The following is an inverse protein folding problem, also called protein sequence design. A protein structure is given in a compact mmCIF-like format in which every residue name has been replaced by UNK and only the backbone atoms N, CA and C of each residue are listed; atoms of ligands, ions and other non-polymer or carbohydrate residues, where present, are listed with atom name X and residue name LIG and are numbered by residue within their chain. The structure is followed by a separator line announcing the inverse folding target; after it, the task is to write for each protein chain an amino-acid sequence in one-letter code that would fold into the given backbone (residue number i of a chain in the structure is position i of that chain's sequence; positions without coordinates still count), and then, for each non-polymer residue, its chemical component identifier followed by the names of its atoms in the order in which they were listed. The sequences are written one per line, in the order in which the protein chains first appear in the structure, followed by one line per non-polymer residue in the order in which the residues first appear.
data_IF_458709250621
#
_entry.id   IF_458709250621
#
_cell.length_a   1.000
_cell.length_b   1.000
_cell.length_c   1.000
_cell.angle_alpha   90.00
_cell.angle_beta   90.00
_cell.angle_gamma   90.00
#
_symmetry.space_group_name_H-M   'P 1'
#
loop_
_entity.id
_entity.type
_entity.pdbx_description
1 polymer ?
#
# COMPACT_ATOMS: atom_id res chain seq x y z
N UNK A 1 17.11 -23.47 -14.22
CA UNK A 1 17.91 -22.91 -13.42
C UNK A 1 17.77 -21.48 -13.75
N UNK A 2 16.88 -20.85 -12.58
CA UNK A 2 17.56 -19.46 -12.66
C UNK A 2 18.30 -19.10 -12.34
N UNK A 3 19.38 -17.72 -13.09
CA UNK A 3 20.12 -16.85 -13.33
C UNK A 3 19.74 -16.38 -11.84
N UNK A 4 21.35 -16.58 -10.72
CA UNK A 4 21.40 -16.17 -9.24
C UNK A 4 20.75 -14.70 -9.43
N UNK A 5 20.72 -13.48 -10.21
CA UNK A 5 20.10 -12.50 -10.36
C UNK A 5 18.79 -12.54 -10.65
N UNK A 6 17.94 -13.29 -10.90
CA UNK A 6 16.52 -13.31 -11.07
C UNK A 6 15.98 -13.66 -10.01
N UNK A 7 16.44 -15.01 -9.07
CA UNK A 7 16.12 -15.10 -7.75
C UNK A 7 16.16 -14.17 -6.70
N UNK A 8 16.91 -13.23 -6.41
CA UNK A 8 17.58 -12.24 -5.91
C UNK A 8 16.48 -10.75 -5.72
N UNK A 9 16.43 -10.51 -7.38
CA UNK A 9 15.25 -9.66 -7.77
C UNK A 9 13.83 -9.93 -7.67
N UNK A 10 13.59 -11.10 -7.93
CA UNK A 10 12.13 -12.16 -7.48
C UNK A 10 12.00 -11.43 -5.81
N UNK A 11 12.97 -12.09 -5.08
CA UNK A 11 12.72 -11.50 -3.42
C UNK A 11 12.73 -10.14 -3.53
N UNK A 12 13.33 -9.14 -3.96
CA UNK A 12 13.20 -7.77 -3.88
C UNK A 12 11.76 -7.04 -4.04
N UNK A 13 11.50 -7.86 -5.62
CA UNK A 13 10.50 -6.91 -6.09
C UNK A 13 9.50 -7.72 -5.40
N UNK A 14 8.93 -8.61 -4.88
CA UNK A 14 7.92 -9.14 -3.90
C UNK A 14 7.93 -8.85 -2.98
N UNK A 15 8.51 -8.75 -2.20
CA UNK A 15 9.04 -7.83 -1.41
C UNK A 15 8.44 -6.57 -1.18
N UNK A 16 8.99 -5.54 -2.35
CA UNK A 16 8.72 -4.45 -2.37
C UNK A 16 7.07 -4.34 -2.55
N UNK A 17 6.61 -5.07 -3.38
CA UNK A 17 5.60 -5.00 -3.65
C UNK A 17 4.67 -5.16 -2.28
N UNK A 18 4.85 -6.27 -1.82
CA UNK A 18 4.39 -6.53 -0.37
C UNK A 18 4.03 -5.36 0.59
N UNK A 19 5.44 -4.59 1.02
CA UNK A 19 5.54 -3.80 1.69
C UNK A 19 4.43 -2.39 0.74
N UNK A 20 4.56 -2.20 -0.68
CA UNK A 20 3.19 -1.46 -1.14
C UNK A 20 2.16 -1.32 -0.27
N UNK A 21 1.44 -2.38 -0.41
CA UNK A 21 -0.02 -2.91 0.10
C UNK A 21 -0.14 -2.94 1.75
N UNK A 22 0.89 -3.77 2.58
CA UNK A 22 0.87 -3.66 3.72
C UNK A 22 2.24 -2.84 4.54
N UNK A 23 2.69 -1.56 4.57
CA UNK A 23 3.57 -0.96 5.24
C UNK A 23 3.62 -0.77 6.91
N UNK A 24 2.87 -1.02 7.19
CA UNK A 24 2.28 -0.79 8.88
C UNK A 24 4.00 -1.60 9.59
N UNK A 25 4.78 -2.34 9.34
CA UNK A 25 5.57 -2.76 9.38
C UNK A 25 6.68 -1.52 9.61
N UNK A 26 7.01 -0.54 8.31
CA UNK A 26 7.63 0.20 8.43
C UNK A 26 6.95 1.59 8.69
N UNK A 27 6.02 1.69 9.34
CA UNK A 27 5.57 2.63 10.25
C UNK A 27 4.57 2.28 11.31
N UNK A 28 5.96 2.05 12.55
CA UNK A 28 4.97 1.32 13.74
C UNK A 28 3.94 2.62 14.25
N UNK A 29 3.47 3.43 14.08
CA UNK A 29 2.64 4.21 14.50
C UNK A 29 1.54 4.71 13.83
N UNK A 30 1.69 4.18 12.44
CA UNK A 30 0.04 4.12 11.90
C UNK A 30 -0.39 2.76 11.64
N UNK A 31 -0.41 1.69 12.57
CA UNK A 31 -1.18 0.83 12.73
C UNK A 31 -2.72 0.53 12.85
N UNK A 32 -3.14 1.78 12.96
CA UNK A 32 -4.55 2.08 13.14
C UNK A 32 -4.86 2.57 12.11
N UNK A 33 -3.91 2.93 10.61
CA UNK A 33 -4.75 3.52 9.54
C UNK A 33 -4.99 2.43 8.45
N UNK A 34 -5.88 2.32 8.04
CA UNK A 34 -6.50 1.31 6.96
C UNK A 34 -6.06 1.41 5.89
N UNK A 35 -5.69 0.36 5.93
CA UNK A 35 -4.44 -0.55 4.30
C UNK A 35 -4.63 0.65 3.21
N UNK A 36 -6.12 0.40 3.02
CA UNK A 36 -6.37 0.77 1.57
C UNK A 36 -6.18 2.66 1.49
N UNK A 37 -5.74 2.88 2.40
CA UNK A 37 -5.57 4.44 2.63
C UNK A 37 -4.06 4.33 2.93
N UNK A 38 -3.40 4.09 3.47
CA UNK A 38 -1.74 4.27 4.04
C UNK A 38 -1.00 3.25 2.37
N UNK A 39 -1.56 2.34 2.23
CA UNK A 39 -0.69 1.26 1.18
C UNK A 39 -0.99 2.40 -0.22
N UNK A 40 0.06 2.12 -1.04
CA UNK A 40 0.93 2.61 -2.35
C UNK A 40 -0.96 2.17 -3.33
N UNK A 41 -1.23 3.06 -3.86
CA UNK A 41 -2.60 1.96 -4.62
C UNK A 41 -1.30 2.29 -6.53
N UNK A 42 -0.54 2.69 -6.40
CA UNK A 42 0.09 2.58 -7.82
C UNK A 42 1.96 3.43 -7.26
N UNK A 43 2.85 2.60 -8.06
CA UNK A 43 4.32 3.08 -8.09
C UNK A 43 4.40 3.95 -8.88
N UNK A 44 4.51 5.22 -8.94
CA UNK A 44 5.19 6.19 -10.13
C UNK A 44 6.71 6.04 -10.03
N UNK A 45 7.54 5.98 -9.58
CA UNK A 45 8.91 6.10 -8.98
C UNK A 45 9.45 4.91 -7.92
N UNK A 46 10.64 4.15 -8.94
CA UNK A 46 11.09 3.13 -8.12
C UNK A 46 12.72 3.58 -7.39
N UNK A 47 13.18 4.28 -6.31
CA UNK A 47 14.68 4.87 -6.06
C UNK A 47 15.29 4.33 -5.23
N UNK A 48 16.74 3.52 -5.80
CA UNK A 48 17.44 3.18 -4.97
C UNK A 48 18.17 4.13 -4.35
N UNK A 49 18.33 4.14 -2.69
CA UNK A 49 18.91 4.62 -1.91
C UNK A 49 19.85 4.41 -2.04
N UNK A 50 21.07 5.65 -0.84
CA UNK A 50 22.51 5.26 -0.56
C UNK A 50 23.03 4.04 0.28
N UNK A 51 22.10 3.90 1.15
CA UNK A 51 21.79 2.93 2.71
C UNK A 51 21.53 1.26 1.98
N UNK A 52 21.78 0.96 0.20
CA UNK A 52 20.93 0.14 0.32
C UNK A 52 19.63 -0.40 0.50
N UNK A 53 18.81 0.56 0.48
CA UNK A 53 17.35 0.75 0.93
C UNK A 53 16.38 0.88 -0.82
N UNK A 54 15.29 0.72 -1.17
CA UNK A 54 14.71 0.54 -2.77
C UNK A 54 13.57 1.25 -1.49
N UNK A 55 13.26 2.44 -2.51
CA UNK A 55 12.18 3.02 -2.23
C UNK A 55 11.16 2.98 -3.37
N UNK A 56 9.90 2.19 -2.97
CA UNK A 56 8.30 2.84 -3.98
C UNK A 56 7.91 4.53 -3.98
N UNK A 57 7.51 5.12 -4.47
CA UNK A 57 6.83 6.49 -4.54
C UNK A 57 5.30 6.34 -5.22
N UNK A 58 4.56 6.88 -4.81
CA UNK A 58 3.63 7.42 -5.30
C UNK A 58 3.25 8.84 -5.44
N UNK A 59 3.39 9.39 -6.57
CA UNK A 59 3.19 10.84 -6.89
C UNK A 59 4.10 11.22 -7.44
N UNK A 60 4.40 12.75 -7.52
CA UNK A 60 5.56 13.16 -7.79
C UNK A 60 6.87 13.90 -7.04
N UNK A 61 7.91 13.19 -7.27
CA UNK A 61 8.82 12.91 -5.78
C UNK A 61 9.20 14.82 -5.44
N UNK A 62 8.65 15.75 -5.62
CA UNK A 62 8.73 16.89 -5.18
C UNK A 62 7.45 17.60 -4.69
N UNK A 63 6.56 16.72 -4.71
CA UNK A 63 5.00 17.07 -4.28
C UNK A 63 5.23 16.90 -2.66
N UNK A 64 4.67 17.60 -1.47
CA UNK A 64 4.38 16.86 -0.21
C UNK A 64 3.71 16.02 0.19
N UNK A 65 2.35 15.68 -0.59
CA UNK A 65 1.66 14.82 -0.67
C UNK A 65 2.09 13.54 -1.03
N UNK A 66 2.99 12.97 -1.74
CA UNK A 66 3.66 12.19 -2.03
C UNK A 66 3.76 10.40 -0.87
N UNK A 67 3.35 9.46 -1.49
CA UNK A 67 3.17 8.50 -0.46
C UNK A 67 4.51 7.96 -1.06
N UNK A 68 5.38 7.22 0.25
CA UNK A 68 6.60 6.43 0.27
C UNK A 68 6.57 5.21 1.11
N UNK A 69 6.65 4.16 0.68
CA UNK A 69 7.32 2.88 1.24
C UNK A 69 8.94 2.61 1.09
N UNK A 70 9.14 1.81 1.76
CA UNK A 70 11.02 1.18 1.50
C UNK A 70 11.14 -0.47 2.05
N UNK A 71 12.00 -0.88 1.25
CA UNK A 71 12.34 -2.29 1.63
C UNK A 71 14.00 -2.13 1.63
N UNK A 72 15.05 -2.75 2.42
CA UNK A 72 15.93 -2.91 2.76
C UNK A 72 16.39 -3.90 1.97
N UNK A 73 17.11 -4.50 0.71
CA UNK A 73 17.70 -4.96 -0.11
C UNK A 73 18.03 -6.42 0.95
N UNK A 74 18.93 -5.84 1.40
CA UNK A 74 19.61 -7.40 2.50
C UNK A 74 18.28 -8.06 2.93
N UNK A 75 17.61 -7.59 3.57
CA UNK A 75 16.17 -7.94 4.35
C UNK A 75 15.44 -8.91 3.26
N UNK A 76 15.21 -8.29 2.13
CA UNK A 76 14.16 -8.62 1.15
C UNK A 76 14.98 -10.15 0.49
N UNK A 77 16.20 -9.94 -0.02
CA UNK A 77 16.73 -11.06 -0.67
C UNK A 77 16.72 -12.44 0.43
N UNK A 78 16.83 -12.15 1.43
CA UNK A 78 17.13 -13.17 2.94
C UNK A 78 15.33 -13.61 3.31
N UNK A 79 14.52 -12.96 2.59
CA UNK A 79 12.68 -12.93 2.57
C UNK A 79 12.23 -13.96 1.76
N UNK A 80 11.81 -15.10 1.39
CA UNK A 80 10.97 -15.99 1.12
C UNK A 80 9.81 -15.21 0.37
N UNK A 81 10.23 -15.61 -0.93
CA UNK A 81 8.70 -15.13 -2.05
C UNK A 81 7.90 -15.80 -1.68
N UNK A 82 7.72 -16.65 -1.06
CA UNK A 82 6.17 -17.10 -0.35
C UNK A 82 6.04 -16.22 0.82
N UNK A 83 6.31 -15.86 1.66
CA UNK A 83 6.19 -14.98 2.75
C UNK A 83 5.35 -13.42 2.36
N UNK A 84 6.03 -12.94 1.48
CA UNK A 84 5.73 -11.74 0.79
C UNK A 84 4.68 -11.55 -0.08
N UNK A 85 4.11 -13.15 -0.54
CA UNK A 85 2.94 -13.41 -1.50
C UNK A 85 2.15 -13.59 -0.36
N UNK A 86 1.97 -13.83 0.54
CA UNK A 86 1.04 -14.16 1.80
C UNK A 86 0.92 -12.85 2.41
N UNK A 87 1.86 -12.22 2.68
CA UNK A 87 1.59 -10.58 3.14
C UNK A 87 0.70 -10.06 2.11
N UNK A 88 1.60 -9.92 1.02
CA UNK A 88 0.71 -9.76 -0.27
C UNK A 88 -1.02 -9.76 -0.18
N UNK A 89 -1.14 -10.96 -0.20
CA UNK A 89 -2.79 -11.59 -0.40
C UNK A 89 -3.37 -11.01 1.02
N UNK A 90 -2.99 -10.93 2.30
CA UNK A 90 -4.10 -10.82 3.26
C UNK A 90 -3.91 -9.01 3.06
N UNK A 91 -3.05 -8.30 2.99
CA UNK A 91 -3.12 -7.19 2.33
C UNK A 91 -4.50 -6.62 1.46
N UNK A 92 -4.55 -7.47 0.63
CA UNK A 92 -5.31 -7.39 -0.84
C UNK A 92 -6.59 -7.90 -0.05
N UNK A 93 -6.78 -8.98 0.64
CA UNK A 93 -8.31 -9.29 1.15
C UNK A 93 -9.02 -7.71 2.29
N UNK A 94 -8.10 -7.44 3.05
CA UNK A 94 -8.08 -6.29 3.73
C UNK A 94 -8.66 -5.10 2.87
N UNK A 95 -7.76 -5.01 2.26
CA UNK A 95 -8.08 -3.38 1.01
C UNK A 95 -9.60 -4.10 0.78
N UNK A 96 -10.22 -4.65 0.32
CA UNK A 96 -11.03 -5.30 -0.32
C UNK A 96 -11.89 -5.20 0.57
N UNK A 97 -12.41 -5.85 1.67
CA UNK A 97 -13.15 -5.16 2.73
C UNK A 97 -13.39 -4.08 2.95
N UNK A 98 -12.59 -3.25 3.03
CA UNK A 98 -12.02 -2.10 3.57
C UNK A 98 -13.05 -1.16 2.63
N UNK A 99 -12.77 -1.55 1.66
CA UNK A 99 -12.79 -0.46 0.49
C UNK A 99 -14.92 -1.33 0.28
N UNK A 100 -15.78 -2.36 0.28
CA UNK A 100 -16.69 -2.93 0.45
C UNK A 100 -17.40 -2.60 1.79
N UNK A 101 -16.53 -1.98 2.69
CA UNK A 101 -17.62 -1.40 4.30
C UNK A 101 -17.67 0.33 3.49
N UNK A 102 -16.66 0.89 3.10
CA UNK A 102 -16.18 2.34 3.01
C UNK A 102 -18.01 2.76 1.89
N UNK A 103 -17.64 2.13 0.42
CA UNK A 103 -18.45 1.82 -0.29
C UNK A 103 -20.53 2.01 0.70
N UNK A 104 -20.60 0.66 0.88
CA UNK A 104 -21.83 0.48 2.25
C UNK A 104 -22.21 1.64 2.78
N UNK A 105 -21.15 2.17 3.44
CA UNK A 105 -21.56 3.18 4.71
C UNK A 105 -21.89 4.77 3.78
N UNK A 106 -20.98 4.78 2.74
CA UNK A 106 -21.25 5.92 1.55
C UNK A 106 -23.08 6.19 0.84
N UNK A 107 -23.50 4.39 0.82
CA UNK A 107 -24.71 4.55 0.22
C UNK A 107 -25.44 4.53 1.30
N UNK A 108 -25.69 4.41 2.33
CA UNK A 108 -26.19 4.62 3.42
C UNK A 108 -26.28 6.01 4.23
N UNK A 109 -25.17 7.29 4.01
CA UNK A 109 -25.22 8.12 4.02
C UNK A 109 -25.97 9.06 2.96
N UNK A 110 -26.04 8.64 1.81
CA UNK A 110 -26.34 9.38 0.21
C UNK A 110 -28.25 8.68 1.02
N UNK A 111 -28.78 8.10 1.47
CA UNK A 111 -29.96 7.43 1.64
C UNK A 111 -30.65 8.82 2.78
N UNK A 112 -29.41 8.97 3.91
CA UNK A 112 -29.96 9.52 4.82
C UNK A 112 -30.16 11.06 4.79
N UNK A 113 -30.06 11.66 3.69
CA UNK A 113 -29.64 13.52 3.16
C UNK A 113 -31.44 13.49 2.93
N UNK A 114 -32.32 13.17 3.59
CA UNK A 114 -33.71 13.86 3.16
C UNK A 114 -33.83 15.62 3.46
N UNK A 115 -34.16 16.01 2.30
CA UNK A 115 -34.94 17.25 2.26
C UNK A 115 -34.91 18.25 3.69
N UNK A 116 -34.07 19.36 3.42
CA UNK A 116 -34.40 20.07 4.22
C UNK A 116 -34.05 21.76 2.95
N UNK A 117 -35.12 21.67 1.93
CA UNK A 117 -34.98 23.03 0.97
C UNK A 117 -37.02 22.70 1.22
N UNK A 118 -37.48 23.76 2.16
CA UNK A 118 -38.86 24.17 2.22
C UNK A 118 -38.96 25.88 2.27
N UNK A 119 -39.80 25.62 0.92
CA UNK A 119 -39.58 27.67 0.16
C UNK A 119 -40.03 28.39 1.61
N UNK A 120 -39.74 29.65 1.80
CA UNK A 120 -39.77 30.69 1.92
C UNK A 120 -41.25 31.11 1.47
N UNK A 121 -42.69 31.78 2.30
CA UNK A 121 -43.24 32.09 2.12
C UNK A 121 -43.08 33.54 1.41
#
# INVERSE_FOLDING_TARGET
MKPPYDAMSERVSSSLLAVCKDNRDAYPGAGDRSLADNGLSRVDHVVMGKTGNVFAVEGRLNDPAHKRVHVDIDQAIRKPVEQSDQKLLAANQTIAQERAVAQQQELARGMSEPTQSAPTR
#
